data_IF_558673137889
#
_entry.id   IF_558673137889
#
_cell.length_a   1.000
_cell.length_b   1.000
_cell.length_c   1.000
_cell.angle_alpha   90.00
_cell.angle_beta   90.00
_cell.angle_gamma   90.00
#
_symmetry.space_group_name_H-M   'P 1'
#
loop_
_entity.id
_entity.type
_entity.pdbx_description
1 polymer ?
#
# COMPACT_ATOMS: atom_id res chain seq x y z
N UNK A 1 16.62 -12.29 -23.74
CA UNK A 1 17.20 -11.46 -22.71
C UNK A 1 15.82 -11.61 -21.97
N UNK A 2 16.81 -11.34 -20.49
CA UNK A 2 15.57 -11.47 -19.47
C UNK A 2 14.11 -10.08 -19.71
N UNK A 3 13.07 -10.83 -19.15
CA UNK A 3 12.00 -9.66 -19.09
C UNK A 3 12.13 -8.96 -17.59
N UNK A 4 12.11 -8.08 -17.21
CA UNK A 4 11.70 -7.46 -15.76
C UNK A 4 10.26 -7.83 -15.44
N UNK A 5 10.21 -7.94 -14.01
CA UNK A 5 9.11 -7.76 -13.45
C UNK A 5 8.60 -6.87 -12.39
N UNK A 6 7.99 -5.92 -12.62
CA UNK A 6 7.93 -4.55 -11.54
C UNK A 6 6.33 -5.01 -11.06
N UNK A 7 6.94 -5.39 -9.66
CA UNK A 7 5.57 -5.14 -8.57
C UNK A 7 6.40 -4.38 -7.50
N UNK A 8 4.71 -3.45 -7.06
CA UNK A 8 4.04 -3.11 -6.11
C UNK A 8 3.74 -3.59 -4.35
N UNK A 9 4.51 -2.99 -3.46
CA UNK A 9 4.27 -4.01 -2.37
C UNK A 9 3.55 -2.24 -0.98
N UNK A 10 2.28 -2.52 -0.56
CA UNK A 10 2.02 -1.91 0.54
C UNK A 10 2.52 -2.03 1.50
N UNK A 11 3.32 -1.60 2.30
CA UNK A 11 3.77 -1.89 3.84
C UNK A 11 3.28 -1.04 4.68
N UNK A 12 1.95 -1.24 5.40
CA UNK A 12 1.78 -0.55 6.09
C UNK A 12 2.29 -0.99 7.49
N UNK A 13 2.96 -0.32 8.40
CA UNK A 13 3.66 -0.43 9.75
C UNK A 13 2.54 0.32 11.05
N UNK A 14 3.18 0.34 11.62
CA UNK A 14 2.92 1.18 12.93
C UNK A 14 2.90 2.83 13.16
N UNK A 15 3.99 3.46 12.24
CA UNK A 15 3.59 4.61 12.29
C UNK A 15 3.88 4.94 10.66
N UNK A 16 3.72 4.38 9.72
CA UNK A 16 4.02 5.26 8.83
C UNK A 16 3.35 4.17 7.45
N UNK A 17 2.61 4.19 6.01
CA UNK A 17 2.48 3.48 5.18
C UNK A 17 3.31 4.01 3.90
N UNK A 18 3.73 2.68 3.11
CA UNK A 18 4.75 2.87 2.20
C UNK A 18 3.96 2.49 1.09
N UNK A 19 4.45 2.79 -0.01
CA UNK A 19 4.35 2.50 -1.54
C UNK A 19 5.99 2.13 -2.08
N UNK A 20 6.23 0.77 -2.29
CA UNK A 20 7.55 0.27 -2.69
C UNK A 20 7.26 -0.54 -3.65
N UNK A 21 7.99 0.46 -5.19
CA UNK A 21 8.44 -0.29 -5.89
C UNK A 21 9.59 -1.20 -6.32
N UNK A 22 9.63 -2.36 -6.57
CA UNK A 22 10.32 -3.23 -6.79
C UNK A 22 10.32 -3.73 -8.04
N UNK A 23 11.47 -3.63 -8.73
CA UNK A 23 12.12 -4.32 -10.01
C UNK A 23 12.64 -5.60 -9.88
N UNK A 24 12.06 -6.63 -10.70
CA UNK A 24 13.40 -8.03 -10.84
C UNK A 24 13.78 -8.48 -12.10
N UNK A 25 14.55 -7.77 -12.04
CA UNK A 25 15.45 -8.19 -13.67
C UNK A 25 16.13 -9.70 -14.25
N UNK A 26 15.86 -10.12 -13.53
CA UNK A 26 15.80 -12.18 -13.49
C UNK A 26 17.37 -12.32 -12.36
N UNK A 27 17.91 -11.46 -11.88
CA UNK A 27 18.65 -11.86 -10.89
C UNK A 27 18.96 -11.18 -9.71
N UNK A 28 18.19 -9.72 -10.17
CA UNK A 28 18.39 -8.82 -8.87
C UNK A 28 17.39 -8.24 -8.33
N UNK A 29 16.66 -7.61 -7.24
CA UNK A 29 15.76 -7.02 -7.06
C UNK A 29 16.22 -5.67 -6.50
N UNK A 30 15.73 -4.68 -7.07
CA UNK A 30 16.00 -3.37 -6.66
C UNK A 30 14.94 -2.22 -6.16
N UNK A 31 14.97 -2.02 -5.14
CA UNK A 31 13.33 -1.39 -4.43
C UNK A 31 13.43 0.23 -4.50
N UNK A 32 12.61 0.68 -4.10
CA UNK A 32 12.63 2.60 -4.30
C UNK A 32 10.76 2.96 -3.67
N UNK A 33 11.22 3.70 -2.62
CA UNK A 33 10.02 4.26 -1.72
C UNK A 33 9.67 5.07 -3.23
N UNK A 34 8.29 4.92 -3.27
CA UNK A 34 7.60 5.66 -4.10
C UNK A 34 6.58 7.02 -3.27
N UNK A 35 6.47 6.67 -2.11
CA UNK A 35 5.50 7.23 -1.16
C UNK A 35 5.65 7.22 0.08
N UNK A 36 5.77 7.85 1.17
CA UNK A 36 5.52 7.22 2.43
C UNK A 36 4.43 8.07 3.11
N UNK A 37 3.78 7.99 3.67
CA UNK A 37 2.71 8.51 4.42
C UNK A 37 2.36 8.40 5.59
N UNK A 38 1.69 9.44 6.56
CA UNK A 38 1.62 9.02 7.71
C UNK A 38 0.21 8.08 7.84
N UNK A 39 0.20 7.06 8.89
CA UNK A 39 -0.12 6.52 9.44
C UNK A 39 -1.87 7.50 10.30
N UNK A 40 -2.93 7.75 8.98
CA UNK A 40 -4.04 8.43 9.36
C UNK A 40 -4.98 8.01 10.16
N UNK A 41 -5.26 8.52 11.35
CA UNK A 41 -6.20 7.85 12.48
C UNK A 41 -7.00 8.88 12.79
N UNK A 42 -7.79 8.21 13.27
CA UNK A 42 -9.34 9.09 13.81
C UNK A 42 -9.66 8.83 15.20
N UNK A 43 -10.24 9.95 16.35
CA UNK A 43 -10.30 9.37 17.30
C UNK A 43 -12.22 9.73 17.06
N UNK A 44 -12.99 8.66 17.28
CA UNK A 44 -14.03 9.07 17.63
C UNK A 44 -15.03 8.41 19.23
N UNK A 45 -15.50 9.53 19.66
CA UNK A 45 -15.28 9.13 21.62
C UNK A 45 -14.22 8.85 22.12
N UNK A 46 -14.35 7.23 22.52
CA UNK A 46 -12.95 7.01 23.37
C UNK A 46 -12.09 5.74 22.52
N UNK A 47 -11.87 5.91 21.06
CA UNK A 47 -11.78 4.55 20.58
C UNK A 47 -11.14 5.67 18.98
N UNK A 48 -10.20 4.78 19.26
CA UNK A 48 -9.03 5.24 18.17
C UNK A 48 -8.97 4.39 16.54
N UNK A 49 -9.39 4.58 15.41
CA UNK A 49 -9.33 3.96 14.51
C UNK A 49 -8.52 4.53 13.11
N UNK A 50 -7.97 3.43 12.29
CA UNK A 50 -7.80 3.94 11.18
C UNK A 50 -8.43 4.87 10.15
N UNK A 51 -8.10 5.72 9.78
CA UNK A 51 -8.60 6.28 8.75
C UNK A 51 -8.34 5.87 7.22
N UNK A 52 -9.24 4.13 7.47
CA UNK A 52 -9.28 3.48 6.18
C UNK A 52 -9.18 3.74 4.70
N UNK A 53 -10.22 4.96 4.56
CA UNK A 53 -10.58 5.81 3.26
C UNK A 53 -9.23 6.45 2.92
N UNK A 54 -9.20 7.57 3.69
CA UNK A 54 -7.97 8.23 3.34
C UNK A 54 -6.55 7.74 3.11
N UNK A 55 -6.13 6.53 4.03
CA UNK A 55 -5.20 5.42 3.66
C UNK A 55 -5.29 4.57 2.23
N UNK A 56 -6.36 4.08 1.78
CA UNK A 56 -6.60 3.65 0.61
C UNK A 56 -6.27 4.50 -0.38
N UNK A 57 -6.64 5.66 -0.18
CA UNK A 57 -6.94 6.96 -1.25
C UNK A 57 -5.17 7.21 -1.86
N UNK A 58 -4.44 6.95 -0.32
CA UNK A 58 -3.22 7.12 -0.69
C UNK A 58 -2.26 6.60 -1.47
N UNK A 59 -2.66 5.26 -0.68
CA UNK A 59 -1.82 4.10 -1.23
C UNK A 59 -2.10 3.71 -2.88
N UNK A 60 -3.63 4.19 -3.84
CA UNK A 60 -3.60 4.47 -5.05
C UNK A 60 -2.74 5.63 -5.23
N UNK A 61 -2.92 6.78 -4.85
CA UNK A 61 -2.07 8.01 -5.36
C UNK A 61 -0.34 6.93 -5.93
N UNK A 62 -0.06 6.67 -4.78
CA UNK A 62 1.46 6.26 -4.69
C UNK A 62 1.44 4.90 -5.82
N UNK A 63 -0.02 4.21 -6.14
CA UNK A 63 0.49 2.98 -6.83
C UNK A 63 0.37 3.96 -8.74
N UNK A 64 -0.64 4.68 -8.67
CA UNK A 64 -0.08 5.68 -10.37
C UNK A 64 0.93 6.37 -10.49
N UNK A 65 1.64 6.51 -9.41
CA UNK A 65 3.10 7.21 -9.34
C UNK A 65 4.45 6.13 -9.83
N UNK A 66 3.91 4.99 -9.27
CA UNK A 66 4.82 3.69 -9.37
C UNK A 66 4.47 2.94 -10.93
N UNK A 67 3.29 3.28 -11.55
CA UNK A 67 2.77 3.07 -12.64
C UNK A 67 3.59 4.25 -13.89
N UNK A 68 3.75 5.13 -13.33
CA UNK A 68 4.37 6.34 -14.41
C UNK A 68 5.72 5.66 -14.04
N UNK A 69 6.39 5.41 -13.43
CA UNK A 69 7.89 4.92 -13.42
C UNK A 69 8.16 3.84 -13.51
N UNK A 70 7.37 3.11 -14.23
CA UNK A 70 7.92 1.74 -14.28
C UNK A 70 6.81 1.22 -15.38
N UNK A 71 5.74 2.10 -15.49
CA UNK A 71 4.17 1.37 -16.92
C UNK A 71 3.95 0.23 -16.35
N UNK A 72 4.57 -0.86 -17.00
CA UNK A 72 3.56 -2.43 -16.43
C UNK A 72 3.72 -2.78 -15.10
N UNK A 73 2.68 -2.74 -14.10
CA UNK A 73 2.66 -3.54 -12.81
C UNK A 73 2.30 -4.95 -12.61
N UNK A 74 3.03 -5.97 -12.70
CA UNK A 74 3.08 -6.72 -12.52
C UNK A 74 2.25 -8.00 -11.62
N UNK A 75 2.37 -7.48 -10.28
CA UNK A 75 1.46 -7.94 -9.13
C UNK A 75 1.85 -6.69 -8.47
N UNK A 76 0.89 -7.00 -6.92
CA UNK A 76 1.00 -6.13 -5.59
C UNK A 76 1.11 -6.82 -4.50
N UNK A 77 1.37 -6.95 -4.21
CA UNK A 77 1.34 -7.39 -2.39
C UNK A 77 1.23 -6.24 -1.08
N UNK A 78 0.33 -6.92 0.00
CA UNK A 78 -0.06 -5.77 0.92
C UNK A 78 0.20 -6.46 2.02
N UNK A 79 1.24 -5.77 3.40
CA UNK A 79 1.00 -6.08 4.70
C UNK A 79 0.88 -5.50 5.35
N UNK A 80 -0.18 -5.37 6.46
CA UNK A 80 -0.70 -4.29 7.16
C UNK A 80 -0.58 -5.00 8.85
N UNK A 81 -1.34 -4.39 9.44
CA UNK A 81 -1.03 -4.94 10.92
C UNK A 81 -2.04 -6.17 11.53
N UNK A 82 -1.37 -6.62 11.93
CA UNK A 82 -1.71 -7.99 12.06
C UNK A 82 -3.31 -8.42 12.92
N UNK A 83 -3.46 -7.47 14.10
CA UNK A 83 -4.17 -7.23 15.27
C UNK A 83 -5.58 -6.72 14.87
N UNK A 84 -5.64 -6.20 13.77
CA UNK A 84 -6.78 -5.28 13.12
C UNK A 84 -7.52 -5.86 12.55
N UNK A 85 -9.11 -5.39 12.68
CA UNK A 85 -10.24 -5.77 11.88
C UNK A 85 -11.13 -4.48 11.24
N UNK A 86 -11.73 -4.97 10.58
CA UNK A 86 -12.63 -4.20 10.22
C UNK A 86 -14.53 -4.80 10.33
N UNK A 87 -14.86 -4.18 10.32
CA UNK A 87 -16.92 -4.56 10.52
C UNK A 87 -17.64 -4.25 9.36
N UNK A 88 -18.17 -5.17 8.83
CA UNK A 88 -19.09 -4.80 7.18
C UNK A 88 -20.61 -4.83 7.13
N UNK A 89 -21.06 -4.31 6.89
CA UNK A 89 -22.88 -4.70 6.93
C UNK A 89 -23.13 -6.03 5.93
N UNK A 90 -24.01 -6.45 6.05
CA UNK A 90 -24.48 -7.43 4.94
C UNK A 90 -24.45 -6.87 3.23
N UNK A 91 -24.33 -5.53 2.78
CA UNK A 91 -23.82 -5.13 1.58
C UNK A 91 -22.30 -4.44 1.24
N UNK A 92 -21.96 -4.88 2.10
CA UNK A 92 -20.24 -4.77 2.30
C UNK A 92 -19.90 -3.22 2.75
N UNK A 93 -20.68 -2.46 3.33
CA UNK A 93 -20.11 -1.41 3.76
C UNK A 93 -20.28 -1.19 5.22
N UNK A 94 -18.77 -0.27 5.40
CA UNK A 94 -17.91 -0.45 6.92
C UNK A 94 -18.93 0.40 7.84
#
# INVERSE_FOLDING_TARGET
MLMKRNMVAFDCGNSSCRVILGVYDGEQITTEVISQIPNYMVRVHQYFYWDILMIYQKLLEGLKEAVKRAGTIHSIGICTWGVDFALFDNQGLM
#
